data_IF_200479563096
#
_entry.id   IF_200479563096
#
_cell.length_a   1.000
_cell.length_b   1.000
_cell.length_c   1.000
_cell.angle_alpha   90.00
_cell.angle_beta   90.00
_cell.angle_gamma   90.00
#
_symmetry.space_group_name_H-M   'P 1'
#
loop_
_entity.id
_entity.type
_entity.pdbx_description
1 polymer ?
#
# COMPACT_ATOMS: atom_id res chain seq x y z
N UNK A 1 -8.50 4.06 -25.56
CA UNK A 1 -8.28 4.87 -24.76
C UNK A 1 -7.96 4.63 -23.16
N UNK A 2 -7.32 5.68 -23.00
CA UNK A 2 -6.39 5.83 -21.58
C UNK A 2 -6.84 6.63 -20.62
N UNK A 3 -7.99 6.86 -20.16
CA UNK A 3 -8.66 8.07 -19.69
C UNK A 3 -9.60 7.73 -18.33
N UNK A 4 -9.40 6.13 -18.46
CA UNK A 4 -9.97 5.28 -16.44
C UNK A 4 -8.75 4.65 -16.31
N UNK A 5 -7.69 4.49 -17.08
CA UNK A 5 -6.15 4.02 -16.26
C UNK A 5 -5.77 5.37 -16.30
N UNK A 6 -5.16 6.52 -16.39
CA UNK A 6 -4.57 7.76 -15.58
C UNK A 6 -5.77 8.54 -14.97
N UNK A 7 -6.44 7.89 -14.39
CA UNK A 7 -7.31 8.87 -12.92
C UNK A 7 -6.80 7.32 -11.89
N UNK A 8 -7.44 6.32 -12.10
CA UNK A 8 -6.64 4.93 -11.67
C UNK A 8 -5.49 5.14 -10.86
N UNK A 9 -4.25 4.94 -12.16
CA UNK A 9 -2.65 5.87 -11.76
C UNK A 9 -3.03 6.92 -10.52
N UNK A 10 -3.32 7.99 -10.99
CA UNK A 10 -3.24 9.17 -10.66
C UNK A 10 -3.57 8.91 -8.73
N UNK A 11 -4.69 8.12 -8.47
CA UNK A 11 -5.45 7.50 -7.20
C UNK A 11 -4.20 6.55 -6.74
N UNK A 12 -4.01 5.53 -7.71
CA UNK A 12 -3.10 4.39 -7.33
C UNK A 12 -2.17 5.04 -6.02
N UNK A 13 -1.69 5.89 -7.01
CA UNK A 13 0.05 6.61 -6.43
C UNK A 13 -0.24 7.60 -5.49
N UNK A 14 -1.29 8.53 -5.26
CA UNK A 14 -2.01 8.98 -3.54
C UNK A 14 -1.92 7.88 -2.67
N UNK A 15 -2.27 6.77 -3.07
CA UNK A 15 -2.86 5.78 -2.16
C UNK A 15 -1.15 4.98 -1.60
N UNK A 16 -0.30 5.11 -2.82
CA UNK A 16 1.25 4.64 -2.16
C UNK A 16 1.78 5.61 -1.14
N UNK A 17 1.39 7.00 -1.59
CA UNK A 17 1.94 8.00 -0.70
C UNK A 17 1.35 8.20 0.68
N UNK A 18 0.45 7.83 0.80
CA UNK A 18 -0.29 7.64 1.74
C UNK A 18 0.13 6.71 2.94
N UNK A 19 0.54 5.58 2.24
CA UNK A 19 1.03 4.26 3.27
C UNK A 19 2.56 5.08 3.18
N UNK A 20 3.03 5.54 2.46
CA UNK A 20 4.46 5.70 2.89
C UNK A 20 4.35 6.66 3.95
N UNK A 21 3.85 7.78 3.94
CA UNK A 21 3.52 8.76 5.02
C UNK A 21 3.03 8.21 6.42
N UNK A 22 2.24 7.13 6.29
CA UNK A 22 2.09 6.74 7.36
C UNK A 22 2.79 5.46 8.07
N UNK A 23 3.51 4.71 7.06
CA UNK A 23 5.29 4.55 7.79
C UNK A 23 6.13 5.25 8.28
N UNK A 24 6.15 6.33 7.98
CA UNK A 24 7.12 7.62 8.42
C UNK A 24 6.94 8.22 9.79
N UNK A 25 5.49 7.73 9.97
CA UNK A 25 4.45 7.93 11.06
C UNK A 25 4.57 7.10 12.12
N UNK A 26 4.12 6.01 11.50
CA UNK A 26 3.66 4.87 13.12
C UNK A 26 4.58 4.65 13.83
N UNK A 27 4.33 3.84 14.72
CA UNK A 27 5.64 3.42 15.85
C UNK A 27 5.35 1.67 15.39
N UNK A 28 6.36 1.46 15.01
CA UNK A 28 6.74 0.11 14.23
C UNK A 28 6.25 -0.74 15.06
N UNK A 29 6.61 -1.03 16.33
CA UNK A 29 6.42 -2.38 17.84
C UNK A 29 5.12 -2.14 18.43
N UNK A 30 4.00 -1.21 18.64
CA UNK A 30 3.05 -0.55 18.73
C UNK A 30 2.13 -2.08 18.32
N UNK A 31 1.42 -2.65 19.02
CA UNK A 31 0.26 -3.51 18.99
C UNK A 31 -0.86 -3.11 18.07
N UNK A 32 -1.06 -3.62 16.59
CA UNK A 32 -2.50 -3.57 15.86
C UNK A 32 -3.08 -4.69 15.91
N UNK A 33 -4.19 -5.39 16.33
CA UNK A 33 -4.73 -6.16 16.62
C UNK A 33 -3.83 -7.61 17.00
N UNK A 34 -2.79 -7.00 18.27
CA UNK A 34 -2.10 -7.88 18.74
C UNK A 34 -0.86 -7.97 17.82
N UNK A 35 -0.59 -7.85 16.53
CA UNK A 35 1.01 -8.14 16.31
C UNK A 35 1.51 -6.71 15.98
N UNK A 36 2.84 -6.61 15.70
CA UNK A 36 3.70 -5.39 15.49
C UNK A 36 3.47 -4.33 14.71
N UNK A 37 3.04 -3.31 14.14
CA UNK A 37 2.79 -2.48 13.35
C UNK A 37 3.16 -2.71 12.16
N UNK A 38 4.86 -2.77 12.11
CA UNK A 38 5.49 -3.38 10.76
C UNK A 38 4.61 -4.41 9.74
N UNK A 39 4.51 -5.22 10.83
CA UNK A 39 3.94 -6.64 9.81
C UNK A 39 2.56 -6.19 9.11
N UNK A 40 2.01 -5.58 9.78
CA UNK A 40 0.89 -4.71 8.73
C UNK A 40 1.07 -4.06 8.00
N UNK A 41 2.43 -3.25 7.82
CA UNK A 41 3.04 -2.75 6.92
C UNK A 41 3.48 -3.83 5.94
N UNK A 42 4.36 -4.48 6.97
CA UNK A 42 4.35 -5.50 5.29
C UNK A 42 3.41 -6.65 4.40
N UNK A 43 2.71 -7.02 5.14
CA UNK A 43 1.51 -7.84 4.88
C UNK A 43 0.59 -6.55 3.54
N UNK A 44 0.83 -5.10 4.18
CA UNK A 44 0.22 -4.39 2.94
C UNK A 44 0.78 -4.25 1.84
N UNK A 45 1.92 -4.17 1.81
CA UNK A 45 2.53 -3.79 0.77
C UNK A 45 3.22 -5.28 -0.11
N UNK A 46 3.00 -6.68 0.66
CA UNK A 46 3.52 -7.61 -0.53
C UNK A 46 2.10 -8.54 -0.43
N UNK A 47 1.07 -8.27 -0.31
CA UNK A 47 -0.40 -8.38 -0.84
C UNK A 47 -0.61 -7.27 -1.95
N UNK A 48 -0.18 -6.06 -1.98
CA UNK A 48 -0.20 -4.71 -3.32
C UNK A 48 1.11 -5.72 -4.18
N UNK A 49 2.19 -6.45 -4.24
CA UNK A 49 3.33 -6.99 -4.75
C UNK A 49 2.45 -7.60 -5.84
N UNK A 50 1.51 -8.58 -4.85
CA UNK A 50 0.95 -9.51 -5.36
C UNK A 50 -0.32 -9.80 -6.36
N UNK A 51 -1.39 -8.37 -5.34
CA UNK A 51 -2.55 -8.45 -6.18
C UNK A 51 -2.69 -7.54 -7.30
N UNK A 52 -1.95 -6.54 -6.98
CA UNK A 52 -2.43 -5.77 -8.53
C UNK A 52 -2.05 -6.32 -9.63
N UNK A 53 -1.82 -7.20 -9.72
CA UNK A 53 -1.08 -7.95 -11.00
C UNK A 53 -2.00 -9.22 -11.47
N UNK A 54 -1.16 -10.24 -11.61
CA UNK A 54 -1.87 -12.14 -11.37
C UNK A 54 -0.84 -12.49 -10.41
N UNK A 55 -1.94 -13.04 -9.38
CA UNK A 55 -1.59 -13.67 -8.10
C UNK A 55 -1.24 -15.18 -8.34
N UNK A 56 -1.66 -15.55 -9.70
CA UNK A 56 -1.39 -16.96 -10.07
C UNK A 56 0.13 -17.13 -10.44
N UNK A 57 0.64 -16.30 -11.01
CA UNK A 57 1.92 -16.08 -11.19
C UNK A 57 3.01 -14.71 -10.48
N UNK A 58 2.70 -14.82 -9.07
CA UNK A 58 3.64 -14.70 -8.38
C UNK A 58 4.21 -15.09 -7.92
N UNK A 59 6.24 -14.90 -7.93
CA UNK A 59 7.13 -15.34 -7.14
C UNK A 59 7.23 -14.16 -5.97
N UNK A 60 7.55 -14.97 -4.50
CA UNK A 60 7.74 -14.24 -3.37
C UNK A 60 8.99 -13.76 -3.63
N UNK A 61 8.95 -12.45 -2.62
CA UNK A 61 10.71 -11.81 -2.72
C UNK A 61 11.46 -12.80 -1.86
N UNK A 62 12.82 -12.73 -2.29
CA UNK A 62 13.94 -13.45 -1.53
C UNK A 62 14.34 -13.35 0.24
N UNK A 63 13.28 -12.30 0.70
CA UNK A 63 13.49 -12.22 1.67
C UNK A 63 12.10 -12.70 2.63
N UNK A 64 11.09 -13.05 2.16
CA UNK A 64 9.92 -13.39 2.73
C UNK A 64 10.08 -14.90 3.05
N UNK A 65 9.49 -14.80 4.53
CA UNK A 65 9.46 -16.47 5.17
C UNK A 65 8.31 -16.75 5.14
N UNK A 66 8.08 -18.10 5.21
CA UNK A 66 6.83 -18.70 4.86
C UNK A 66 5.88 -18.19 5.67
N UNK A 67 4.28 -17.24 5.65
CA UNK A 67 3.45 -17.28 6.45
C UNK A 67 3.71 -15.92 7.30
N UNK A 68 5.05 -15.22 6.64
CA UNK A 68 4.93 -13.94 6.81
C UNK A 68 4.36 -12.50 6.38
N UNK A 69 3.20 -13.33 5.25
CA UNK A 69 2.01 -12.44 4.77
C UNK A 69 0.83 -12.32 6.02
N UNK A 70 1.19 -13.62 6.75
CA UNK A 70 -0.27 -13.32 7.90
C UNK A 70 0.45 -12.29 8.76
N UNK A 71 -0.21 -11.23 9.00
CA UNK A 71 -0.13 -10.23 10.75
C UNK A 71 0.20 -11.67 12.23
N UNK A 72 -1.00 -12.42 11.68
CA UNK A 72 -1.32 -13.08 12.89
C UNK A 72 -0.38 -14.38 12.94
N UNK A 73 0.56 -14.73 11.75
CA UNK A 73 1.05 -15.99 12.11
C UNK A 73 2.39 -15.78 12.75
N UNK A 74 3.50 -16.27 13.69
CA UNK A 74 5.07 -16.10 13.99
C UNK A 74 5.67 -16.29 12.77
N UNK A 75 6.75 -15.28 12.73
CA UNK A 75 7.62 -15.00 11.95
C UNK A 75 9.19 -14.67 12.78
N UNK A 76 10.23 -15.75 12.08
CA UNK A 76 11.47 -14.67 12.65
C UNK A 76 12.16 -13.84 11.65
N UNK A 77 11.91 -13.60 10.90
CA UNK A 77 12.50 -12.68 10.31
C UNK A 77 11.58 -11.21 10.32
N UNK A 78 12.28 -10.60 10.57
CA UNK A 78 11.87 -8.99 10.74
C UNK A 78 12.70 -7.88 9.76
N UNK A 79 12.19 -7.14 8.83
CA UNK A 79 12.24 -5.97 8.22
C UNK A 79 12.65 -4.42 8.92
N UNK A 80 13.79 -3.86 8.61
CA UNK A 80 13.69 -2.81 9.13
C UNK A 80 12.59 -1.74 8.47
N UNK A 81 12.40 -0.37 9.04
CA UNK A 81 11.88 0.68 7.86
C UNK A 81 12.21 1.59 6.72
N UNK A 82 13.33 1.10 6.71
CA UNK A 82 14.41 1.21 4.96
C UNK A 82 14.18 0.16 4.57
N UNK A 83 14.35 -1.11 4.58
CA UNK A 83 14.06 -2.50 3.56
C UNK A 83 12.64 -1.94 3.49
N UNK A 84 11.24 -1.74 4.57
CA UNK A 84 9.62 -1.76 4.44
C UNK A 84 9.41 -0.37 3.31
N UNK A 85 10.95 0.27 2.97
CA UNK A 85 9.39 1.37 2.39
C UNK A 85 10.75 1.29 1.42
N UNK A 86 11.52 0.91 0.79
CA UNK A 86 12.28 0.55 -0.26
C UNK A 86 11.48 -0.87 -1.28
N UNK A 87 11.02 -1.40 -0.30
CA UNK A 87 9.88 -2.66 -0.93
C UNK A 87 8.50 -2.03 -1.45
N UNK A 88 8.38 -0.42 -0.48
CA UNK A 88 7.22 -0.38 -1.08
C UNK A 88 7.16 0.67 -2.41
N UNK A 89 8.54 1.65 -2.57
CA UNK A 89 9.05 1.91 -3.40
C UNK A 89 9.09 1.21 -4.96
N UNK A 90 9.56 0.06 -4.74
CA UNK A 90 10.10 -1.08 -5.41
C UNK A 90 8.48 -1.40 -6.21
N UNK A 91 7.65 -1.73 -5.27
CA UNK A 91 6.47 -2.15 -5.58
C UNK A 91 5.39 -0.94 -6.46
N UNK A 92 5.56 0.31 -5.84
CA UNK A 92 5.22 1.66 -6.66
C UNK A 92 5.29 1.58 -7.53
N UNK A 93 6.35 1.36 -7.57
CA UNK A 93 7.34 2.31 -9.30
C UNK A 93 6.45 0.24 -10.24
N UNK A 94 6.77 -0.73 -9.93
CA UNK A 94 6.01 -1.37 -10.76
C UNK A 94 4.83 -1.53 -11.13
N UNK A 95 3.92 -1.11 -10.06
CA UNK A 95 2.57 -0.59 -9.84
C UNK A 95 2.05 0.42 -11.11
N UNK A 96 3.34 1.47 -11.19
CA UNK A 96 2.94 2.47 -11.88
C UNK A 96 3.01 2.23 -13.49
N UNK A 97 4.32 1.19 -13.64
CA UNK A 97 4.26 1.00 -14.97
C UNK A 97 3.68 -0.35 -15.20
N UNK A 98 3.26 -0.97 -14.55
CA UNK A 98 2.14 -2.05 -14.77
C UNK A 98 1.00 -1.22 -15.48
N UNK A 99 -0.05 -0.28 -15.07
CA UNK A 99 -0.63 0.91 -15.04
C UNK A 99 -0.66 1.78 -16.29
N UNK A 100 0.50 1.62 -16.63
CA UNK A 100 0.97 2.81 -18.23
C UNK A 100 0.87 1.20 -19.25
N UNK A 101 1.16 -0.25 -18.78
CA UNK A 101 1.22 -0.94 -20.08
C UNK A 101 -0.89 -1.56 -20.42
N UNK A 102 -1.20 -0.95 -19.69
CA UNK A 102 -2.86 -0.51 -19.84
C UNK A 102 -3.30 0.13 -20.88
N UNK A 103 -4.75 -0.19 -20.99
CA UNK A 103 -5.90 0.30 -21.45
C UNK A 103 -6.80 0.26 -20.95
N UNK A 104 -7.84 0.81 -21.28
CA UNK A 104 -9.13 1.18 -20.68
C UNK A 104 -9.98 -0.38 -21.01
N UNK A 105 -10.00 -0.94 -22.05
CA UNK A 105 -10.42 -2.07 -22.32
C UNK A 105 -9.68 -3.16 -21.73
N UNK A 106 -8.58 -3.10 -21.43
CA UNK A 106 -8.05 -4.09 -20.99
C UNK A 106 -8.19 -4.27 -18.92
N UNK A 107 -8.40 -3.47 -18.52
CA UNK A 107 -9.38 -3.59 -17.55
C UNK A 107 -10.75 -4.16 -16.92
N UNK A 108 -10.86 -4.50 -18.03
CA UNK A 108 -12.35 -5.55 -17.87
C UNK A 108 -11.77 -7.10 -18.09
N UNK A 109 -10.86 -7.14 -18.72
CA UNK A 109 -9.91 -8.16 -19.22
C UNK A 109 -9.61 -9.28 -17.71
N UNK A 110 -9.44 -10.39 -17.77
CA UNK A 110 -8.93 -11.69 -16.75
C UNK A 110 -7.11 -11.87 -16.94
N UNK A 111 -6.38 -11.49 -16.39
CA UNK A 111 -4.95 -12.10 -16.45
C UNK A 111 -5.24 -13.79 -16.87
N UNK A 112 -4.34 -14.04 -17.32
CA UNK A 112 -4.16 -15.44 -17.76
C UNK A 112 -4.40 -16.92 -16.63
N UNK A 113 -4.83 -17.27 -16.09
CA UNK A 113 -5.55 -18.19 -15.12
C UNK A 113 -6.27 -17.45 -13.81
N UNK A 114 -6.56 -16.31 -13.92
CA UNK A 114 -6.53 -15.46 -12.83
C UNK A 114 -8.34 -15.57 -12.95
N UNK A 115 -9.25 -15.42 -11.59
CA UNK A 115 -10.18 -15.84 -11.27
C UNK A 115 -11.00 -14.07 -11.31
N UNK A 116 -10.23 -13.09 -11.69
CA UNK A 116 -10.50 -11.66 -11.45
C UNK A 116 -10.32 -11.08 -12.69
N UNK A 117 -11.17 -9.86 -12.81
CA UNK A 117 -10.77 -8.81 -13.82
C UNK A 117 -9.85 -8.19 -13.04
N UNK A 118 -9.03 -6.93 -14.16
CA UNK A 118 -7.93 -6.25 -13.73
C UNK A 118 -8.42 -5.07 -12.95
N UNK A 119 -9.34 -4.98 -13.49
CA UNK A 119 -10.15 -3.63 -12.56
C UNK A 119 -10.62 -4.01 -11.32
N UNK A 120 -11.14 -5.52 -11.03
CA UNK A 120 -11.37 -6.09 -9.69
C UNK A 120 -10.21 -6.42 -8.88
N UNK A 121 -9.16 -6.60 -9.54
CA UNK A 121 -7.63 -6.56 -8.29
C UNK A 121 -7.02 -5.18 -8.00
N UNK A 122 -7.01 -4.06 -9.14
CA UNK A 122 -6.93 -3.13 -8.42
C UNK A 122 -7.89 -2.09 -7.57
N UNK A 123 -8.89 -2.61 -7.85
CA UNK A 123 -9.79 -1.93 -6.81
C UNK A 123 -9.83 -2.68 -5.59
N UNK A 124 -9.62 -3.89 -5.54
CA UNK A 124 -9.09 -4.87 -3.64
C UNK A 124 -8.01 -4.43 -3.43
N UNK A 125 -6.98 -4.10 -4.08
CA UNK A 125 -5.90 -3.69 -3.53
C UNK A 125 -5.81 -1.96 -2.80
N UNK A 126 -6.81 -1.36 -4.07
CA UNK A 126 -6.81 -0.11 -3.36
C UNK A 126 -7.59 0.11 -2.05
N UNK A 127 -8.97 -0.55 -2.28
CA UNK A 127 -9.32 -0.37 -0.29
C UNK A 127 -8.73 -1.41 0.34
N UNK A 128 -7.87 -1.77 -0.06
CA UNK A 128 -6.99 -3.01 1.50
C UNK A 128 -5.65 -2.17 1.77
N UNK A 129 -4.65 -0.89 0.53
CA UNK A 129 -4.20 -0.34 0.93
C UNK A 129 -4.68 0.97 2.39
N UNK A 130 -6.05 1.34 1.79
CA UNK A 130 -6.87 2.40 2.37
C UNK A 130 -7.27 1.99 3.82
N UNK A 131 -7.51 0.95 3.91
CA UNK A 131 -7.71 0.44 5.27
C UNK A 131 -6.53 -0.14 6.05
N UNK A 132 -5.37 -0.40 6.00
CA UNK A 132 -4.19 -0.73 6.48
C UNK A 132 -3.62 0.78 6.95
N UNK A 133 -3.77 1.64 6.08
CA UNK A 133 -3.75 2.86 6.23
C UNK A 133 -3.83 4.16 7.00
N UNK A 134 -5.17 3.48 7.07
CA UNK A 134 -6.28 4.28 8.22
C UNK A 134 -6.02 3.67 9.13
N UNK A 135 -5.13 2.37 9.76
CA UNK A 135 -5.61 1.56 10.96
C UNK A 135 -4.42 1.95 11.15
N UNK A 136 -3.04 2.64 10.76
CA UNK A 136 -1.92 3.00 11.06
C UNK A 136 -1.90 4.29 11.41
N UNK A 137 -2.45 5.36 10.83
CA UNK A 137 -2.87 6.84 10.99
C UNK A 137 -3.68 6.74 12.14
N UNK A 138 -4.79 6.41 12.83
CA UNK A 138 -5.40 5.94 13.95
C UNK A 138 -4.25 6.00 15.27
N UNK A 139 -3.39 4.72 15.04
CA UNK A 139 -2.36 4.09 15.78
C UNK A 139 -1.45 5.92 16.19
N UNK A 140 -0.68 6.15 15.07
CA UNK A 140 -0.35 7.48 15.36
C UNK A 140 -0.75 8.51 15.77
N UNK A 141 -1.97 8.28 15.64
CA UNK A 141 -2.93 9.76 16.07
C UNK A 141 -3.20 9.36 17.60
N UNK A 142 -3.38 8.38 18.05
CA UNK A 142 -3.79 8.57 19.41
C UNK A 142 -2.70 8.42 20.20
N UNK A 143 -1.18 7.82 19.91
CA UNK A 143 0.29 8.20 20.10
C UNK A 143 0.32 9.80 20.09
N UNK A 144 0.28 10.44 18.93
CA UNK A 144 0.90 11.77 19.11
C UNK A 144 -0.21 12.85 19.31
N UNK A 145 -1.14 12.54 19.17
CA UNK A 145 -2.14 13.84 19.51
C UNK A 145 -2.43 14.53 17.82
N UNK A 146 -1.25 13.85 16.60
CA UNK A 146 -1.49 14.13 15.56
C UNK A 146 -1.51 13.26 14.30
N UNK A 147 -2.47 14.33 13.13
CA UNK A 147 -3.00 13.10 12.47
C UNK A 147 -1.82 13.16 11.26
N UNK A 148 -0.94 12.61 10.69
CA UNK A 148 -0.58 12.42 9.37
C UNK A 148 -1.32 12.94 8.48
N UNK A 149 -0.38 13.53 7.83
CA UNK A 149 -1.41 14.28 6.73
C UNK A 149 -1.50 13.13 5.25
N UNK A 150 -2.97 12.93 5.16
CA UNK A 150 -3.53 12.23 3.82
C UNK A 150 -3.25 13.14 2.76
N UNK A 151 -3.25 12.64 1.80
CA UNK A 151 -3.47 13.55 0.15
C UNK A 151 -4.62 12.30 -0.17
N UNK A 152 -4.67 13.04 -1.70
CA UNK A 152 -5.56 12.72 -2.98
C UNK A 152 -4.80 13.06 -4.22
N UNK A 153 -5.31 12.10 -5.71
CA UNK A 153 -4.06 12.92 -6.31
C UNK A 153 -4.03 15.01 -6.75
N UNK A 154 -5.05 15.19 -6.55
CA UNK A 154 -4.93 16.63 -6.94
C UNK A 154 -4.61 17.59 -5.78
N UNK A 155 -3.90 17.13 -4.62
CA UNK A 155 -3.04 18.19 -3.59
C UNK A 155 -2.05 16.79 -2.85
N UNK A 156 -0.83 15.97 -3.61
CA UNK A 156 -0.03 15.46 -3.44
C UNK A 156 1.15 16.77 -2.54
N UNK A 157 1.08 18.05 -3.09
CA UNK A 157 1.73 19.01 -3.28
C UNK A 157 1.44 19.65 -1.39
N UNK A 158 0.54 18.91 -0.65
CA UNK A 158 0.29 19.47 0.97
C UNK A 158 1.49 18.25 1.79
N UNK A 159 2.20 17.54 1.54
CA UNK A 159 3.64 16.57 1.54
C UNK A 159 4.66 17.95 1.87
N UNK A 160 4.64 18.61 0.83
CA UNK A 160 6.09 19.51 0.97
C UNK A 160 5.86 20.44 2.28
N UNK A 161 4.85 20.48 3.42
CA UNK A 161 4.28 21.38 4.50
C UNK A 161 5.17 20.23 5.89
N UNK A 162 5.23 19.01 5.30
CA UNK A 162 5.82 18.31 6.49
C UNK A 162 4.72 16.52 6.52
N UNK A 163 4.88 15.84 7.36
CA UNK A 163 4.35 14.55 7.89
C UNK A 163 2.93 14.80 8.48
N UNK A 164 2.75 15.87 8.76
CA UNK A 164 1.67 15.66 10.00
C UNK A 164 0.81 17.20 9.58
N UNK A 165 -0.75 17.18 9.46
CA UNK A 165 -2.07 17.83 9.51
C UNK A 165 -1.53 19.32 10.98
N UNK A 166 -1.01 20.62 10.44
CA UNK A 166 -1.31 21.33 11.54
C UNK A 166 -2.07 21.84 11.72
N UNK A 167 -2.87 21.03 12.97
CA UNK A 167 -4.55 21.10 13.04
C UNK A 167 -5.39 22.38 12.87
N UNK A 168 -6.48 22.02 12.43
CA UNK A 168 -7.79 23.52 12.72
C UNK A 168 -7.64 22.83 14.02
N UNK A 169 -6.86 23.38 15.22
CA UNK A 169 -7.35 23.80 16.42
C UNK A 169 -8.96 24.02 16.83
#
# INVERSE_FOLDING_TARGET
>A
MKEHIQMIKAETNANFVNLRTAILTYNREAAVCGSPAWRYVYHTIHSADKWYFNPEIFTEPEFHEAGMDNPDNPCNQVLSDEELLEYLERVRLKTMDYLDSLTDELLYERPKKCHYTRLELILRQFRHISFHTGMLNVQTTERTGKFPIYVSADNLDRLSKGLYDEGQT
#
